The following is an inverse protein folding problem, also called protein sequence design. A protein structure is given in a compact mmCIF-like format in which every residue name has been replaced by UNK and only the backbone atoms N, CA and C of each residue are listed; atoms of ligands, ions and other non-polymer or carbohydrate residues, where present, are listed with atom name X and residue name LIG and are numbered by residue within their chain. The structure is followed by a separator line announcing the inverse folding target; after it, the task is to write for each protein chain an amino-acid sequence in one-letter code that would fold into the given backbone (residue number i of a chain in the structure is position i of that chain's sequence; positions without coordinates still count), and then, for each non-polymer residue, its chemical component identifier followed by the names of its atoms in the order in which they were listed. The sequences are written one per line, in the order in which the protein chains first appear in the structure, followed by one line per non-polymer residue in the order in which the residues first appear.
data_IF_192171136812
#
_entry.id   IF_192171136812
#
_cell.length_a   1.000
_cell.length_b   1.000
_cell.length_c   1.000
_cell.angle_alpha   90.00
_cell.angle_beta   90.00
_cell.angle_gamma   90.00
#
_symmetry.space_group_name_H-M   'P 1'
#
loop_
_entity.id
_entity.type
_entity.pdbx_description
1 polymer ?
#
# COMPACT_ATOMS: atom_id res chain seq x y z
N UNK A 1 11.55 -32.85 -13.35
CA UNK A 1 10.26 -32.10 -13.46
C UNK A 1 9.07 -32.54 -12.80
N UNK A 2 8.24 -32.14 -12.38
CA UNK A 2 6.82 -32.93 -11.98
C UNK A 2 6.09 -32.81 -13.16
N UNK A 3 4.71 -33.10 -12.93
CA UNK A 3 3.60 -33.72 -13.54
C UNK A 3 2.40 -33.61 -13.04
N UNK A 4 1.51 -32.62 -13.52
CA UNK A 4 0.34 -32.47 -13.23
C UNK A 4 -0.93 -32.98 -14.05
N UNK A 5 -2.37 -33.54 -14.00
CA UNK A 5 -2.69 -33.71 -14.90
C UNK A 5 -4.08 -32.34 -14.62
N UNK A 6 -4.59 -31.40 -15.93
CA UNK A 6 -5.63 -30.82 -15.56
C UNK A 6 -6.81 -30.79 -16.67
N UNK A 7 -7.72 -30.52 -15.78
CA UNK A 7 -9.07 -30.45 -16.83
C UNK A 7 -9.36 -29.09 -17.26
N UNK A 8 -9.68 -29.25 -18.75
CA UNK A 8 -9.68 -27.67 -19.35
C UNK A 8 -10.89 -27.69 -20.08
N UNK A 9 -12.01 -27.54 -19.87
CA UNK A 9 -12.97 -27.40 -20.78
C UNK A 9 -13.64 -29.17 -21.42
N UNK A 10 -13.73 -30.07 -20.13
CA UNK A 10 -13.87 -31.44 -19.95
C UNK A 10 -12.94 -32.25 -21.03
N UNK A 11 -11.21 -31.90 -20.78
CA UNK A 11 -10.12 -32.18 -21.80
C UNK A 11 -9.18 -32.33 -20.84
N UNK A 12 -8.36 -33.34 -20.32
CA UNK A 12 -7.63 -33.66 -19.70
C UNK A 12 -5.79 -33.32 -20.41
N UNK A 13 -5.10 -32.57 -19.43
CA UNK A 13 -3.77 -32.33 -20.30
C UNK A 13 -3.02 -32.43 -19.23
N UNK A 14 -1.49 -33.33 -19.39
CA UNK A 14 -0.47 -33.72 -18.58
C UNK A 14 0.36 -32.53 -18.45
N UNK A 15 0.63 -31.75 -18.13
CA UNK A 15 1.24 -30.21 -17.85
C UNK A 15 2.70 -30.65 -16.80
N UNK A 16 3.64 -30.28 -17.33
CA UNK A 16 4.98 -30.19 -16.42
C UNK A 16 5.02 -28.67 -15.73
N UNK A 17 5.89 -29.24 -14.69
CA UNK A 17 5.73 -27.78 -13.38
C UNK A 17 6.92 -27.92 -12.86
N UNK A 18 7.32 -27.02 -12.33
CA UNK A 18 8.08 -27.01 -10.94
C UNK A 18 8.06 -28.17 -9.80
N UNK A 19 8.92 -28.92 -9.58
CA UNK A 19 8.12 -29.41 -8.10
C UNK A 19 7.87 -28.22 -7.00
N UNK A 20 6.85 -28.43 -6.36
CA UNK A 20 6.32 -27.81 -5.44
C UNK A 20 5.20 -26.48 -5.95
N UNK A 21 4.60 -26.40 -7.34
CA UNK A 21 4.10 -25.83 -8.00
C UNK A 21 2.52 -26.71 -8.43
N UNK A 22 2.72 -27.94 -8.39
CA UNK A 22 1.44 -28.72 -8.55
C UNK A 22 0.35 -28.70 -8.01
N UNK A 23 0.08 -27.63 -6.74
CA UNK A 23 -0.91 -27.33 -6.02
C UNK A 23 -1.62 -25.74 -7.06
N UNK A 24 -0.71 -24.79 -7.71
CA UNK A 24 -1.02 -23.71 -7.99
C UNK A 24 -1.49 -23.69 -9.06
N UNK A 25 -0.60 -24.83 -9.83
CA UNK A 25 -0.94 -24.86 -11.40
C UNK A 25 -2.67 -25.89 -11.32
N UNK A 26 -3.12 -26.82 -10.54
CA UNK A 26 -4.44 -26.90 -10.32
C UNK A 26 -5.39 -25.87 -9.90
N UNK A 27 -4.94 -24.99 -9.14
CA UNK A 27 -5.70 -23.89 -8.66
C UNK A 27 -6.04 -23.04 -10.59
N UNK A 28 -4.88 -22.42 -10.81
CA UNK A 28 -5.10 -21.68 -11.76
C UNK A 28 -5.84 -22.47 -13.02
N UNK A 29 -5.71 -23.90 -13.15
CA UNK A 29 -6.68 -24.80 -13.78
C UNK A 29 -8.36 -24.38 -13.97
N UNK A 30 -8.96 -24.70 -12.48
CA UNK A 30 -9.74 -24.24 -11.57
C UNK A 30 -10.54 -22.87 -12.26
N UNK A 31 -9.90 -22.25 -11.68
CA UNK A 31 -10.00 -20.52 -11.95
C UNK A 31 -10.43 -20.94 -13.57
N UNK A 32 -9.71 -20.87 -14.50
CA UNK A 32 -9.68 -21.29 -15.93
C UNK A 32 -10.60 -21.78 -16.48
N UNK A 33 -11.20 -22.79 -15.93
CA UNK A 33 -12.20 -23.53 -16.09
C UNK A 33 -13.58 -22.74 -15.94
N UNK A 34 -14.09 -22.31 -14.69
CA UNK A 34 -14.50 -21.17 -14.79
C UNK A 34 -15.04 -20.10 -14.95
N UNK A 35 -13.47 -19.74 -15.96
CA UNK A 35 -13.79 -18.08 -16.85
C UNK A 35 -14.56 -18.99 -18.03
N UNK A 36 -14.38 -19.78 -18.77
CA UNK A 36 -14.47 -20.94 -19.54
C UNK A 36 -16.03 -21.20 -19.33
N UNK A 37 -16.36 -21.41 -18.16
CA UNK A 37 -18.04 -21.85 -18.30
C UNK A 37 -18.80 -20.54 -17.72
N UNK A 38 -18.10 -19.38 -17.31
CA UNK A 38 -18.63 -17.94 -17.11
C UNK A 38 -19.23 -17.59 -18.59
N UNK A 39 -17.64 -17.71 -19.63
CA UNK A 39 -18.35 -17.22 -21.34
C UNK A 39 -19.07 -18.23 -21.99
N UNK A 40 -19.09 -19.45 -21.65
CA UNK A 40 -20.35 -20.46 -22.56
C UNK A 40 -21.92 -19.77 -21.89
N UNK A 41 -21.86 -19.51 -20.51
CA UNK A 41 -23.03 -19.05 -20.28
C UNK A 41 -23.67 -18.04 -20.71
N UNK A 42 -22.68 -16.78 -21.07
CA UNK A 42 -23.20 -15.43 -21.57
C UNK A 42 -22.69 -15.78 -23.48
N UNK A 43 -22.45 -16.76 -24.38
CA UNK A 43 -22.44 -16.74 -25.67
C UNK A 43 -22.64 -18.15 -26.10
N UNK A 44 -23.09 -19.04 -25.34
CA UNK A 44 -23.50 -20.21 -25.31
C UNK A 44 -22.71 -20.96 -26.27
N UNK A 45 -22.89 -22.39 -26.64
CA UNK A 45 -22.13 -23.23 -27.52
C UNK A 45 -21.23 -22.79 -28.99
N UNK A 46 -20.52 -21.84 -28.78
CA UNK A 46 -20.15 -21.75 -29.63
C UNK A 46 -18.19 -22.26 -30.07
N UNK A 47 -18.03 -23.37 -29.43
CA UNK A 47 -17.40 -24.41 -29.86
C UNK A 47 -16.04 -24.03 -28.45
N UNK A 48 -15.37 -25.56 -28.41
CA UNK A 48 -14.40 -25.32 -27.33
C UNK A 48 -13.11 -24.89 -27.62
N UNK A 49 -12.81 -24.57 -28.75
CA UNK A 49 -11.42 -23.83 -28.88
C UNK A 49 -11.68 -22.58 -29.12
N UNK A 50 -12.81 -21.59 -29.15
CA UNK A 50 -13.05 -20.65 -29.46
C UNK A 50 -13.49 -19.77 -28.11
N UNK A 51 -14.20 -20.87 -27.38
CA UNK A 51 -14.52 -20.16 -25.39
C UNK A 51 -13.05 -20.68 -25.03
N UNK A 52 -12.18 -20.99 -25.45
CA UNK A 52 -10.72 -21.30 -24.47
C UNK A 52 -10.39 -20.35 -24.99
N UNK A 53 -9.86 -20.14 -26.11
CA UNK A 53 -9.52 -18.47 -27.05
C UNK A 53 -10.11 -17.06 -26.24
N UNK A 54 -11.24 -17.32 -25.97
CA UNK A 54 -12.00 -16.10 -25.33
C UNK A 54 -11.35 -15.74 -24.20
N UNK A 55 -11.35 -16.80 -23.22
CA UNK A 55 -11.05 -17.46 -22.27
C UNK A 55 -9.38 -16.41 -21.57
N UNK A 56 -8.83 -16.86 -22.50
CA UNK A 56 -7.24 -16.10 -22.52
C UNK A 56 -7.16 -14.98 -22.74
N UNK A 57 -7.84 -14.45 -23.80
CA UNK A 57 -7.81 -13.34 -24.38
C UNK A 57 -8.53 -12.27 -22.75
N UNK A 58 -9.51 -13.04 -22.47
CA UNK A 58 -9.95 -12.28 -21.24
C UNK A 58 -9.20 -12.20 -19.96
N UNK A 59 -8.85 -13.25 -19.90
CA UNK A 59 -7.51 -13.43 -19.02
C UNK A 59 -6.60 -12.11 -18.53
N UNK A 60 -5.94 -12.00 -20.37
CA UNK A 60 -4.84 -11.38 -20.76
C UNK A 60 -5.45 -9.61 -20.45
N UNK A 61 -6.57 -9.53 -20.61
CA UNK A 61 -7.35 -7.84 -20.95
C UNK A 61 -7.12 -7.92 -19.22
N UNK A 62 -7.93 -8.40 -18.71
CA UNK A 62 -8.11 -8.35 -16.71
C UNK A 62 -6.50 -8.03 -16.05
N UNK A 63 -5.56 -8.33 -16.93
CA UNK A 63 -3.86 -9.05 -16.30
C UNK A 63 -3.68 -7.39 -16.53
N UNK A 64 -3.82 -6.59 -17.74
CA UNK A 64 -3.01 -5.45 -18.36
C UNK A 64 -4.33 -4.43 -17.34
N UNK A 65 -5.21 -4.71 -17.22
CA UNK A 65 -6.54 -3.81 -15.97
C UNK A 65 -5.67 -3.64 -14.77
N UNK A 66 -5.53 -5.18 -14.11
CA UNK A 66 -4.84 -5.64 -12.88
C UNK A 66 -3.16 -4.34 -12.98
N UNK A 67 -2.71 -4.82 -13.73
CA UNK A 67 -1.14 -4.36 -14.13
C UNK A 67 -1.54 -1.86 -13.77
N UNK A 68 -2.39 -2.05 -14.94
CA UNK A 68 -2.99 -0.03 -14.70
C UNK A 68 -3.25 0.15 -13.31
N UNK A 69 -4.15 -0.97 -12.55
CA UNK A 69 -4.77 -0.29 -11.38
C UNK A 69 -3.56 -0.41 -9.95
N UNK A 70 -2.99 -1.83 -10.58
CA UNK A 70 -1.54 -1.39 -9.77
C UNK A 70 -0.46 -0.42 -9.48
N UNK A 71 -0.19 0.19 -10.73
CA UNK A 71 0.43 1.43 -11.10
C UNK A 71 -0.20 2.54 -10.57
N UNK A 72 -2.01 2.26 -10.69
CA UNK A 72 -2.83 3.71 -9.93
C UNK A 72 -2.23 3.60 -8.59
N UNK A 73 -2.79 2.65 -7.87
CA UNK A 73 -2.73 2.54 -6.58
C UNK A 73 -0.99 2.53 -5.81
N UNK A 74 -0.27 2.12 -6.46
CA UNK A 74 1.50 2.71 -5.86
C UNK A 74 1.38 4.60 -6.13
N UNK A 75 1.06 5.31 -7.31
CA UNK A 75 0.95 6.34 -7.29
C UNK A 75 0.09 7.25 -6.72
N UNK A 76 -0.56 6.72 -5.92
CA UNK A 76 -1.88 7.08 -4.69
C UNK A 76 -1.11 7.38 -3.72
N UNK A 77 -0.36 5.96 -3.41
CA UNK A 77 0.22 5.30 -1.81
C UNK A 77 1.74 6.55 -1.62
N UNK A 78 2.01 6.80 -3.37
CA UNK A 78 3.41 8.13 -2.97
C UNK A 78 2.86 8.87 -2.57
N UNK A 79 1.94 9.42 -3.15
CA UNK A 79 1.38 11.02 -3.03
C UNK A 79 0.82 10.97 -1.46
N UNK A 80 -0.35 10.13 -0.99
CA UNK A 80 0.00 9.41 0.31
C UNK A 80 0.92 10.28 1.49
N UNK A 81 2.17 9.42 1.31
CA UNK A 81 3.36 9.44 1.63
C UNK A 81 3.52 10.72 1.92
N UNK A 82 3.72 11.26 0.50
CA UNK A 82 4.57 12.51 0.75
C UNK A 82 3.63 13.15 1.47
N UNK A 83 2.31 13.22 1.55
CA UNK A 83 1.44 14.01 2.03
C UNK A 83 1.28 14.29 3.52
N UNK A 84 2.05 13.10 4.63
CA UNK A 84 1.86 12.62 5.67
C UNK A 84 3.54 12.66 5.96
N UNK A 85 4.13 12.75 5.00
CA UNK A 85 6.13 13.68 5.43
C UNK A 85 5.62 14.78 6.00
N UNK A 86 5.01 15.51 4.71
CA UNK A 86 4.84 16.95 4.63
C UNK A 86 3.95 17.24 6.17
N UNK A 87 3.14 16.90 6.75
CA UNK A 87 2.31 16.58 7.75
C UNK A 87 3.21 16.49 9.32
N UNK A 88 4.00 15.53 8.88
CA UNK A 88 4.52 15.11 10.35
C UNK A 88 6.04 16.30 10.17
N UNK A 89 6.52 16.84 9.12
CA UNK A 89 7.67 17.95 9.01
C UNK A 89 6.68 19.46 9.93
N UNK A 90 6.06 19.75 9.32
CA UNK A 90 5.08 20.68 9.88
C UNK A 90 4.92 20.49 11.33
N UNK A 91 4.24 19.52 11.77
CA UNK A 91 3.70 19.55 13.17
C UNK A 91 5.55 19.18 14.22
N UNK A 92 6.55 18.87 13.61
CA UNK A 92 7.82 19.06 13.97
C UNK A 92 8.25 20.62 14.00
N UNK A 93 8.30 21.06 12.96
CA UNK A 93 8.53 22.43 12.81
C UNK A 93 7.72 23.20 13.89
N UNK A 94 6.42 23.14 13.96
CA UNK A 94 5.44 23.72 15.34
C UNK A 94 5.94 23.69 16.79
N UNK A 95 6.27 22.42 17.10
CA UNK A 95 6.59 21.75 18.31
C UNK A 95 7.99 22.79 18.88
N UNK A 96 8.99 22.89 17.54
CA UNK A 96 10.46 23.43 17.69
C UNK A 96 9.94 25.22 17.85
N UNK A 97 9.29 25.46 16.87
CA UNK A 97 8.53 26.70 17.38
C UNK A 97 7.99 27.06 19.09
N UNK A 98 7.01 25.94 19.23
CA UNK A 98 6.39 26.32 20.57
C UNK A 98 7.54 25.95 21.59
N UNK A 99 8.58 25.02 21.70
CA UNK A 99 9.49 24.64 22.46
C UNK A 99 10.92 26.28 22.81
N UNK A 100 10.80 26.58 21.00
CA UNK A 100 11.77 27.72 21.30
C UNK A 100 11.35 28.97 21.92
N UNK A 101 9.84 28.99 22.17
CA UNK A 101 9.17 30.56 22.79
C UNK A 101 8.91 30.14 23.95
N UNK A 102 8.54 29.07 24.61
CA UNK A 102 8.39 28.64 25.84
C UNK A 102 9.92 28.69 26.81
N UNK A 103 11.36 27.93 25.32
CA UNK A 103 12.35 28.45 26.62
C UNK A 103 12.62 30.44 26.68
N UNK A 104 12.29 30.76 25.45
CA UNK A 104 12.69 32.29 25.41
C UNK A 104 11.84 32.83 26.54
N UNK A 105 10.82 32.48 26.88
CA UNK A 105 9.64 32.85 27.83
C UNK A 105 10.65 32.70 29.34
N UNK A 106 11.11 31.74 29.78
CA UNK A 106 11.38 31.27 30.41
C UNK A 106 12.38 31.67 30.93
N UNK A 107 13.41 31.86 30.11
CA UNK A 107 14.52 32.69 30.44
C UNK A 107 14.19 34.40 30.58
N UNK A 108 13.35 34.83 30.19
CA UNK A 108 12.72 36.20 30.39
C UNK A 108 12.27 36.35 31.86
N UNK A 109 11.28 35.21 32.48
CA UNK A 109 11.55 35.08 33.83
C UNK A 109 12.57 34.98 34.44
N UNK A 110 13.36 34.34 34.00
CA UNK A 110 14.74 34.15 34.95
C UNK A 110 15.47 35.27 35.36
N UNK A 111 15.59 36.01 34.24
CA UNK A 111 16.11 37.09 33.98
C UNK A 111 15.49 38.07 35.29
N UNK A 112 14.06 38.42 34.52
CA UNK A 112 13.48 39.35 35.63
C UNK A 112 13.27 39.22 37.36
N UNK A 113 13.19 37.18 37.75
CA UNK A 113 13.48 36.96 39.03
C UNK A 113 14.74 37.30 39.21
N UNK A 114 15.55 37.27 38.73
CA UNK A 114 17.13 37.74 39.29
C UNK A 114 17.20 39.09 39.26
N UNK A 115 16.97 40.02 38.74
CA UNK A 115 16.50 41.70 38.86
C UNK A 115 15.92 41.97 40.12
N UNK A 116 14.81 41.06 40.37
CA UNK A 116 14.07 41.58 42.01
C UNK A 116 14.67 40.93 42.71
N UNK A 117 15.20 39.93 42.58
CA UNK A 117 15.68 39.10 44.09
C UNK A 117 17.29 39.84 44.42
N UNK A 118 17.80 40.48 43.22
CA UNK A 118 19.11 41.68 43.50
C UNK A 118 18.46 43.06 43.88
N UNK A 119 17.67 43.00 43.46
CA UNK A 119 16.53 44.81 44.07
C UNK A 119 16.29 44.40 45.68
N UNK A 120 15.72 43.54 46.25
CA UNK A 120 15.11 42.99 47.47
C UNK A 120 16.56 42.83 47.90
N UNK A 121 17.58 41.81 47.33
CA UNK A 121 18.56 41.88 48.55
C UNK A 121 19.36 42.67 48.78
N UNK A 122 19.68 43.75 48.07
CA UNK A 122 19.95 45.28 47.95
C UNK A 122 19.40 46.08 49.21
N UNK A 123 18.03 46.36 49.11
CA UNK A 123 17.24 47.12 49.67
C UNK A 123 17.09 46.47 51.41
N UNK A 124 17.06 44.99 51.57
CA UNK A 124 17.11 44.48 52.91
C UNK A 124 18.56 44.30 53.73
N UNK A 125 20.10 44.27 52.57
CA UNK A 125 21.23 45.04 53.15
C UNK A 125 21.57 46.39 53.44
N UNK A 126 20.44 47.73 53.19
CA UNK A 126 20.99 48.80 54.07
C UNK A 126 20.02 49.05 54.84
N UNK A 127 18.72 47.82 54.99
CA UNK A 127 18.00 48.28 56.51
C UNK A 127 19.08 47.47 57.37
#
# INVERSE_FOLDING_TARGET
MSHVNVTINGRQYRMACEPGQESRLLQLAEGFEARIGSLRGKFGEIGDARLTVMAALTACDELIDAGHRILSLEQELEALRGVRTAAADRARATQNAVAAALNSAADRIEKTTQVLNRTIGGGVAIG
#
